data_IF_433210936692
#
_entry.id   IF_433210936692
#
_cell.length_a   1.000
_cell.length_b   1.000
_cell.length_c   1.000
_cell.angle_alpha   90.00
_cell.angle_beta   90.00
_cell.angle_gamma   90.00
#
_symmetry.space_group_name_H-M   'P 1'
#
loop_
_entity.id
_entity.type
_entity.pdbx_description
1 polymer ?
#
# COMPACT_ATOMS: atom_id res chain seq x y z
N UNK A 1 10.45 -18.64 13.23
CA UNK A 1 9.08 -17.50 14.01
C UNK A 1 8.71 -16.76 12.44
N UNK A 2 9.63 -15.95 11.71
CA UNK A 2 9.11 -14.48 11.06
C UNK A 2 8.31 -15.22 10.20
N UNK A 3 8.25 -16.54 9.46
CA UNK A 3 7.82 -16.97 8.23
C UNK A 3 6.16 -17.55 9.02
N UNK A 4 6.06 -17.69 10.44
CA UNK A 4 4.56 -18.26 10.90
C UNK A 4 3.55 -17.02 10.88
N UNK A 5 4.74 -16.44 11.69
CA UNK A 5 3.55 -15.15 12.07
C UNK A 5 3.51 -14.27 10.30
N UNK A 6 4.12 -14.67 9.34
CA UNK A 6 3.42 -13.80 8.45
C UNK A 6 2.57 -14.35 7.58
N UNK A 7 2.42 -15.89 7.67
CA UNK A 7 1.32 -17.04 6.99
C UNK A 7 0.07 -16.97 8.29
N UNK A 8 0.27 -16.65 9.20
CA UNK A 8 -1.07 -16.59 10.43
C UNK A 8 -1.47 -15.44 9.98
N UNK A 9 -0.47 -14.19 9.67
CA UNK A 9 -1.56 -12.76 9.66
C UNK A 9 -1.91 -12.89 8.14
N UNK A 10 -1.36 -13.45 7.06
CA UNK A 10 -2.08 -13.97 5.66
C UNK A 10 -3.35 -14.14 5.76
N UNK A 11 -3.42 -15.52 6.82
CA UNK A 11 -4.79 -16.21 6.87
C UNK A 11 -5.80 -15.62 7.11
N UNK A 12 -5.44 -14.70 8.68
CA UNK A 12 -6.43 -14.36 9.11
C UNK A 12 -6.62 -13.03 8.21
N UNK A 13 -5.62 -12.16 7.61
CA UNK A 13 -6.16 -11.19 6.72
C UNK A 13 -7.26 -11.59 5.61
N UNK A 14 -6.88 -12.75 4.81
CA UNK A 14 -7.39 -13.22 3.89
C UNK A 14 -9.05 -13.54 4.90
N UNK A 15 -8.80 -14.05 5.62
CA UNK A 15 -10.39 -14.52 6.15
C UNK A 15 -11.23 -13.15 6.90
N UNK A 16 -10.94 -12.52 7.16
CA UNK A 16 -11.61 -11.47 7.59
C UNK A 16 -12.32 -10.40 5.93
N UNK A 17 -11.11 -10.47 4.82
CA UNK A 17 -11.88 -10.21 3.86
C UNK A 17 -12.45 -10.85 2.82
N UNK A 18 -12.53 -11.96 3.05
CA UNK A 18 -13.65 -12.84 2.46
C UNK A 18 -14.51 -13.03 3.05
N UNK A 19 -14.97 -12.73 3.81
CA UNK A 19 -16.16 -12.67 5.07
C UNK A 19 -17.46 -12.67 3.52
N UNK A 20 -18.55 -13.04 3.67
CA UNK A 20 -20.18 -13.06 2.81
C UNK A 20 -20.33 -11.40 2.92
N UNK A 21 -20.35 -10.71 3.69
CA UNK A 21 -20.67 -9.69 4.04
C UNK A 21 -19.39 -8.43 3.38
N UNK A 22 -18.23 -8.88 3.39
CA UNK A 22 -17.28 -7.84 2.24
C UNK A 22 -17.26 -8.10 1.29
N UNK A 23 -17.55 -9.55 0.52
CA UNK A 23 -17.69 -9.97 -0.53
C UNK A 23 -19.00 -9.64 -1.49
N UNK A 24 -19.75 -8.71 -0.51
CA UNK A 24 -21.68 -8.91 -0.89
C UNK A 24 -21.91 -10.08 -1.49
N UNK A 25 -22.05 -11.12 -1.14
CA UNK A 25 -22.32 -12.31 -1.47
C UNK A 25 -21.87 -12.57 -3.05
N UNK A 26 -20.77 -12.33 -3.62
CA UNK A 26 -20.55 -12.55 -4.61
C UNK A 26 -21.23 -12.01 -5.96
N UNK A 27 -22.30 -10.77 -5.34
CA UNK A 27 -23.49 -10.48 -6.31
C UNK A 27 -22.36 -9.27 -7.72
N UNK A 28 -21.51 -8.55 -6.72
CA UNK A 28 -20.88 -7.64 -7.26
C UNK A 28 -19.46 -8.05 -6.92
N UNK A 29 -19.50 -7.91 -8.67
CA UNK A 29 -17.97 -8.24 -9.05
C UNK A 29 -17.39 -6.99 -10.63
N UNK A 30 -16.35 -6.41 -10.58
CA UNK A 30 -15.79 -5.40 -11.40
C UNK A 30 -14.48 -5.90 -12.16
N UNK A 31 -14.93 -6.61 -13.79
CA UNK A 31 -13.93 -7.06 -14.22
C UNK A 31 -13.19 -6.37 -15.12
N UNK A 32 -12.29 -5.69 -14.49
CA UNK A 32 -11.31 -4.24 -15.25
C UNK A 32 -10.08 -4.57 -14.48
N UNK A 33 -9.83 -5.31 -14.53
CA UNK A 33 -8.35 -6.25 -13.77
C UNK A 33 -7.16 -5.32 -14.17
N UNK A 34 -7.12 -4.44 -15.29
CA UNK A 34 -6.03 -3.73 -16.01
C UNK A 34 -6.49 -2.07 -15.08
N UNK A 35 -7.61 -1.78 -15.22
CA UNK A 35 -7.44 -0.64 -14.83
C UNK A 35 -7.74 -0.73 -12.95
N UNK A 36 -7.75 -1.38 -12.36
CA UNK A 36 -7.99 -1.63 -10.85
C UNK A 36 -6.31 -1.70 -10.76
N UNK A 37 -5.77 -2.93 -11.43
CA UNK A 37 -3.91 -2.44 -11.38
C UNK A 37 -3.64 -1.41 -11.40
N UNK A 38 -3.76 -0.90 -12.77
CA UNK A 38 -3.19 0.85 -12.76
C UNK A 38 -3.32 1.30 -11.83
N UNK A 39 -4.38 1.32 -11.37
CA UNK A 39 -4.82 2.68 -9.76
C UNK A 39 -4.30 2.12 -8.89
N UNK A 40 -4.32 1.03 -8.49
CA UNK A 40 -3.02 0.24 -7.55
C UNK A 40 -1.62 0.64 -7.34
N UNK A 41 -0.95 0.71 -9.03
CA UNK A 41 -0.04 1.42 -9.24
C UNK A 41 0.26 2.91 -9.31
N UNK A 42 -0.72 3.60 -9.40
CA UNK A 42 -0.95 4.75 -9.65
C UNK A 42 -1.11 5.74 -8.20
N UNK A 43 -1.80 4.43 -7.32
CA UNK A 43 -1.40 4.90 -5.58
C UNK A 43 -0.10 5.15 -5.20
N UNK A 44 0.66 3.79 -5.58
CA UNK A 44 1.77 3.57 -5.19
C UNK A 44 3.05 4.56 -5.49
N UNK A 45 2.84 4.91 -6.79
CA UNK A 45 3.82 6.04 -7.81
C UNK A 45 3.17 7.20 -6.96
N UNK A 46 1.94 7.33 -6.53
CA UNK A 46 1.49 9.25 -5.65
C UNK A 46 2.68 9.05 -4.30
N UNK A 47 2.54 8.02 -4.06
CA UNK A 47 3.09 8.30 -2.28
C UNK A 47 4.58 8.34 -2.58
N UNK A 48 5.22 7.48 -3.66
CA UNK A 48 6.49 7.95 -4.11
C UNK A 48 6.76 9.07 -4.58
N UNK A 49 5.83 9.85 -5.48
CA UNK A 49 6.34 11.34 -5.80
C UNK A 49 6.41 12.30 -4.58
N UNK A 50 5.64 12.22 -3.85
CA UNK A 50 5.72 12.65 -2.16
C UNK A 50 6.58 12.76 -1.38
N UNK A 51 6.90 11.63 -1.61
CA UNK A 51 8.22 11.17 -0.51
C UNK A 51 9.25 11.97 -1.37
N UNK A 52 10.08 11.97 -2.72
CA UNK A 52 10.54 12.70 -3.19
C UNK A 52 10.53 13.73 -3.58
N UNK A 53 9.25 14.65 -3.72
CA UNK A 53 8.69 16.33 -3.36
C UNK A 53 9.50 16.10 -2.03
N UNK A 54 9.06 15.88 -0.86
CA UNK A 54 9.61 16.22 0.82
C UNK A 54 11.00 16.22 0.66
N UNK A 55 11.88 14.89 0.02
CA UNK A 55 13.31 15.05 0.01
C UNK A 55 13.93 16.13 -0.69
N UNK A 56 13.76 16.83 -1.88
CA UNK A 56 13.66 17.55 -2.75
C UNK A 56 13.69 19.27 -2.08
N UNK A 57 12.38 19.43 -1.27
CA UNK A 57 12.19 20.73 -1.23
C UNK A 57 12.02 21.28 0.11
N UNK A 58 12.83 19.78 1.56
CA UNK A 58 12.72 20.30 2.99
C UNK A 58 14.05 20.38 3.17
N UNK A 59 14.92 21.72 3.30
CA UNK A 59 16.47 22.11 3.68
C UNK A 59 16.43 21.25 4.83
N UNK A 60 17.43 20.53 5.42
CA UNK A 60 18.10 20.04 6.74
C UNK A 60 17.62 18.67 7.41
N UNK A 61 16.97 17.89 6.43
CA UNK A 61 16.69 17.14 6.60
C UNK A 61 17.51 15.85 7.24
N UNK A 62 17.03 15.08 8.50
CA UNK A 62 17.77 14.37 9.06
C UNK A 62 18.25 13.23 8.04
N UNK A 63 19.94 12.58 8.68
CA UNK A 63 19.51 11.12 7.71
C UNK A 63 18.96 10.40 8.06
N UNK A 64 18.70 9.78 8.94
CA UNK A 64 17.68 9.06 9.12
C UNK A 64 16.33 9.08 8.82
N UNK A 65 15.85 10.38 8.49
CA UNK A 65 14.54 10.40 7.36
C UNK A 65 14.74 9.98 5.87
N UNK A 66 15.94 10.49 5.55
CA UNK A 66 16.53 10.33 4.23
C UNK A 66 16.39 8.94 3.73
N UNK A 67 17.21 8.11 4.41
CA UNK A 67 17.42 6.56 4.64
C UNK A 67 15.99 6.24 4.50
N UNK A 68 15.18 6.08 5.51
CA UNK A 68 13.79 5.72 5.72
C UNK A 68 12.55 5.93 4.51
N UNK A 69 13.19 6.99 3.82
CA UNK A 69 12.13 7.99 2.96
C UNK A 69 12.45 6.57 1.52
N UNK A 70 13.58 7.06 1.24
CA UNK A 70 14.69 5.70 0.31
C UNK A 70 14.27 4.49 0.29
N UNK A 71 13.98 4.16 1.43
CA UNK A 71 13.72 2.92 1.76
C UNK A 71 12.78 2.25 1.45
N UNK A 72 11.69 3.23 1.72
CA UNK A 72 10.29 2.86 1.43
C UNK A 72 10.17 3.47 -0.26
N UNK A 73 10.36 4.20 -0.60
CA UNK A 73 10.44 4.38 -1.80
C UNK A 73 10.68 3.41 -2.76
N UNK A 74 12.17 2.89 -2.54
CA UNK A 74 12.48 1.61 -3.38
C UNK A 74 11.77 0.27 -3.06
N UNK A 75 10.97 0.32 -1.69
CA UNK A 75 9.91 -0.79 -1.71
C UNK A 75 8.62 -0.67 -2.51
N UNK A 76 8.22 0.81 -2.57
CA UNK A 76 6.84 0.89 -3.24
C UNK A 76 7.35 0.63 -4.69
N UNK A 77 8.62 1.15 -5.13
CA UNK A 77 9.05 0.71 -6.55
C UNK A 77 9.07 -0.62 -7.04
N UNK A 78 9.52 -1.18 -6.51
CA UNK A 78 9.33 -2.89 -6.10
C UNK A 78 8.02 -3.66 -6.03
N UNK A 79 7.35 -3.39 -5.51
CA UNK A 79 5.48 -3.39 -5.25
C UNK A 79 5.20 -2.74 -7.30
N UNK A 80 5.27 -1.94 -6.83
CA UNK A 80 4.57 -1.39 -8.48
C UNK A 80 4.97 -1.73 -9.31
N UNK A 81 6.76 -2.48 -9.71
CA UNK A 81 7.08 -3.21 -10.57
C UNK A 81 6.39 -4.44 -10.61
N UNK A 82 6.24 -5.57 -9.47
CA UNK A 82 5.81 -6.46 -9.48
C UNK A 82 4.27 -6.88 -9.73
N UNK A 83 3.93 -5.47 -9.75
CA UNK A 83 2.14 -5.39 -9.70
C UNK A 83 2.10 -5.53 -11.51
N UNK A 84 3.02 -4.79 -12.41
CA UNK A 84 3.06 -4.66 -13.44
C UNK A 84 3.43 -4.90 -14.39
N UNK A 85 4.57 -5.72 -14.10
CA UNK A 85 5.81 -6.74 -14.51
C UNK A 85 5.18 -8.20 -14.42
N UNK A 86 4.01 -8.53 -15.15
CA UNK A 86 3.53 -10.41 -14.97
C UNK A 86 4.22 -11.21 -15.53
N UNK A 87 5.52 -11.23 -15.62
CA UNK A 87 6.54 -12.23 -15.84
C UNK A 87 5.80 -13.52 -15.54
N UNK A 88 5.60 -13.48 -14.33
CA UNK A 88 4.50 -15.27 -13.62
C UNK A 88 3.57 -14.66 -13.18
N UNK A 89 2.47 -15.45 -12.68
CA UNK A 89 1.34 -15.43 -12.77
C UNK A 89 0.97 -14.58 -11.00
N UNK A 90 2.27 -15.05 -10.83
CA UNK A 90 2.17 -15.09 -8.95
C UNK A 90 2.80 -13.97 -8.52
N UNK A 91 3.41 -13.45 -9.57
CA UNK A 91 4.52 -11.86 -9.36
C UNK A 91 3.77 -10.65 -9.11
N UNK A 92 2.47 -10.67 -9.76
CA UNK A 92 1.29 -9.30 -9.26
C UNK A 92 0.60 -9.43 -7.61
N UNK A 93 0.63 -10.97 -7.52
CA UNK A 93 -0.25 -11.04 -6.54
C UNK A 93 0.97 -11.13 -5.23
N UNK A 94 1.92 -11.03 -5.57
CA UNK A 94 3.23 -11.03 -4.64
C UNK A 94 3.49 -8.87 -4.22
N UNK A 95 3.24 -8.80 -5.48
CA UNK A 95 3.55 -7.02 -5.37
C UNK A 95 2.31 -6.73 -4.65
N UNK A 96 0.84 -7.16 -4.93
CA UNK A 96 -0.25 -6.46 -3.86
C UNK A 96 0.03 -6.78 -2.32
N UNK A 97 0.60 -8.02 -2.22
CA UNK A 97 0.54 -8.32 -0.64
C UNK A 97 1.88 -7.18 -0.12
N UNK A 98 3.13 -7.35 -0.93
CA UNK A 98 3.97 -6.63 -0.31
C UNK A 98 3.96 -4.61 -0.34
N UNK A 99 3.33 -4.44 -1.51
CA UNK A 99 2.74 -2.85 -1.67
C UNK A 99 1.83 -3.00 -0.34
N UNK A 100 1.10 -4.05 0.33
CA UNK A 100 0.15 -3.54 1.81
C UNK A 100 0.97 -3.90 2.54
N UNK A 101 1.65 -4.57 2.84
CA UNK A 101 2.98 -4.87 4.05
C UNK A 101 3.53 -2.89 4.03
N UNK A 102 4.31 -3.02 2.95
CA UNK A 102 4.93 -1.48 3.10
C UNK A 102 3.86 0.10 3.47
N UNK A 103 2.55 -0.33 2.64
CA UNK A 103 1.89 1.21 3.01
C UNK A 103 0.98 0.73 4.74
N UNK A 104 1.06 -0.29 5.16
CA UNK A 104 0.54 -0.77 6.46
C UNK A 104 1.63 -0.38 7.49
N UNK A 105 3.17 -0.50 6.98
CA UNK A 105 4.36 -0.45 7.91
C UNK A 105 4.31 1.03 8.00
N UNK A 106 4.06 2.06 6.69
CA UNK A 106 4.45 3.15 6.72
C UNK A 106 2.88 4.13 7.42
N UNK A 107 2.20 3.78 7.73
CA UNK A 107 0.70 4.17 8.24
C UNK A 107 0.53 3.90 9.99
N UNK A 108 1.56 2.94 10.16
CA UNK A 108 1.82 2.75 11.94
C UNK A 108 2.60 3.81 11.92
N UNK A 109 3.88 3.86 11.07
CA UNK A 109 4.95 4.81 11.52
C UNK A 109 4.22 5.75 11.55
N UNK A 110 3.44 6.57 10.73
CA UNK A 110 2.51 7.83 10.43
C UNK A 110 1.84 7.78 11.78
N UNK A 111 0.92 6.98 11.98
CA UNK A 111 0.55 7.38 13.02
C UNK A 111 1.02 7.00 14.36
N UNK A 112 1.77 6.54 14.88
CA UNK A 112 2.99 6.17 15.96
C UNK A 112 3.31 7.20 15.80
N UNK A 113 4.09 8.47 15.11
CA UNK A 113 4.73 9.80 15.20
C UNK A 113 3.62 10.86 15.37
N UNK A 114 2.59 10.01 15.78
CA UNK A 114 1.95 10.95 16.48
C UNK A 114 1.60 11.40 17.84
N UNK A 115 2.40 10.66 18.82
CA UNK A 115 1.89 10.34 20.12
C UNK A 115 3.98 10.49 20.23
N UNK A 116 4.93 9.90 19.15
CA UNK A 116 6.28 10.92 19.98
C UNK A 116 7.19 11.37 18.64
N UNK A 117 7.85 12.67 19.51
CA UNK A 117 8.73 13.89 18.80
C UNK A 117 9.82 13.44 18.01
N UNK A 118 9.95 12.82 16.90
CA UNK A 118 11.06 12.57 16.37
C UNK A 118 11.82 13.76 16.66
N UNK A 119 13.57 13.55 17.21
CA UNK A 119 14.48 14.36 17.25
C UNK A 119 14.75 14.99 15.35
N UNK A 120 14.97 16.22 15.69
CA UNK A 120 15.60 16.65 14.42
C UNK A 120 14.31 17.08 13.28
N UNK A 121 13.60 16.72 13.02
CA UNK A 121 12.13 16.83 12.21
C UNK A 121 11.45 18.01 12.44
N UNK A 122 12.51 19.16 13.07
CA UNK A 122 11.55 20.38 13.78
C UNK A 122 10.70 21.18 12.49
N UNK A 123 11.63 21.22 11.04
CA UNK A 123 11.07 21.65 9.87
C UNK A 123 9.78 20.97 9.71
N UNK A 124 9.34 19.85 9.82
CA UNK A 124 8.48 18.70 9.77
C UNK A 124 7.39 18.77 10.87
N UNK A 125 7.73 19.48 12.25
CA UNK A 125 6.49 19.59 13.09
C UNK A 125 5.14 20.21 13.45
N UNK A 126 4.34 19.77 12.90
CA UNK A 126 2.60 19.94 12.56
C UNK A 126 2.33 18.89 11.80
N UNK A 127 3.08 17.61 11.34
CA UNK A 127 2.92 16.42 10.18
C UNK A 127 1.33 16.45 10.18
N UNK A 128 0.82 16.97 10.43
CA UNK A 128 -0.55 16.16 10.54
C UNK A 128 -1.86 17.21 9.90
N UNK A 129 -1.10 18.47 10.00
CA UNK A 129 -2.03 19.79 8.75
C UNK A 129 -0.71 20.25 7.49
N UNK A 130 0.47 18.93 7.55
CA UNK A 130 1.09 19.20 6.15
C UNK A 130 0.32 18.77 5.54
N UNK A 131 -0.05 19.46 3.77
CA UNK A 131 -0.99 18.69 2.42
C UNK A 131 0.13 17.50 1.97
N UNK A 132 1.78 17.21 2.16
CA UNK A 132 2.23 16.59 2.01
C UNK A 132 1.96 14.57 2.47
N UNK A 133 2.00 15.21 4.23
CA UNK A 133 1.91 14.25 4.59
C UNK A 133 0.84 13.45 4.97
N UNK A 134 -0.48 13.83 4.89
CA UNK A 134 -1.91 13.73 4.42
C UNK A 134 -2.21 13.67 3.03
N UNK A 135 -1.51 13.63 2.31
CA UNK A 135 -1.97 13.28 0.91
C UNK A 135 -0.95 11.94 0.60
N UNK A 136 0.25 11.44 1.43
CA UNK A 136 0.81 9.95 1.09
C UNK A 136 0.09 9.09 2.04
N UNK A 137 -0.74 9.68 3.26
CA UNK A 137 -1.46 8.60 3.92
C UNK A 137 -2.76 8.23 3.26
N UNK A 138 -3.90 9.50 2.87
CA UNK A 138 -4.66 9.25 1.45
C UNK A 138 -4.27 8.25 0.90
N UNK A 139 -3.24 8.11 0.01
CA UNK A 139 -2.91 7.48 -0.87
C UNK A 139 -2.24 6.03 -0.55
N UNK A 140 -1.64 6.05 0.68
CA UNK A 140 -1.62 4.50 1.34
C UNK A 140 -2.67 3.73 1.55
N UNK A 141 -3.61 4.75 2.16
CA UNK A 141 -4.84 4.60 3.08
C UNK A 141 -5.98 3.70 1.64
N UNK A 142 -5.78 4.50 0.71
CA UNK A 142 -5.94 4.29 -0.83
C UNK A 142 -5.86 2.98 -1.16
N UNK A 143 -4.75 2.84 -1.23
CA UNK A 143 -3.95 1.30 -2.06
C UNK A 143 -4.42 -0.14 -1.25
N UNK A 144 -4.77 0.57 0.19
CA UNK A 144 -4.87 -0.81 0.94
C UNK A 144 -6.35 -1.27 1.23
N UNK A 145 -7.41 -0.18 0.58
CA UNK A 145 -8.91 0.07 0.16
C UNK A 145 -8.79 -0.96 -0.88
N UNK A 146 -8.02 -0.34 -1.98
CA UNK A 146 -8.36 -1.26 -3.44
C UNK A 146 -7.68 -2.43 -3.24
N UNK A 147 -6.78 -3.37 -2.38
CA UNK A 147 -6.00 -4.32 -2.54
C UNK A 147 -7.40 -4.93 -1.25
N UNK A 148 -7.92 -4.34 -0.51
CA UNK A 148 -9.12 -5.26 -0.06
C UNK A 148 -10.34 -5.02 -0.59
N UNK A 149 -10.45 -4.37 -1.72
CA UNK A 149 -11.30 -5.19 -2.45
C UNK A 149 -11.26 -6.14 -3.91
N UNK A 150 -9.94 -6.21 -3.98
CA UNK A 150 -9.55 -6.77 -5.09
C UNK A 150 -9.43 -8.55 -3.76
N UNK A 151 -9.13 -8.56 -2.32
CA UNK A 151 -9.18 -9.84 -1.94
C UNK A 151 -10.50 -10.09 -1.52
N UNK A 152 -11.80 -8.98 -1.21
CA UNK A 152 -12.97 -9.80 -1.16
C UNK A 152 -13.62 -9.66 -2.54
N UNK A 153 -13.06 -10.64 -3.56
CA UNK A 153 -13.79 -10.42 -4.80
C UNK A 153 -14.66 -9.47 -5.39
N UNK A 154 -14.50 -8.11 -4.99
CA UNK A 154 -15.21 -7.22 -5.57
C UNK A 154 -14.42 -6.74 -6.50
N UNK A 155 -13.54 -6.64 -6.86
CA UNK A 155 -12.03 -6.26 -8.12
C UNK A 155 -11.63 -7.49 -8.13
N UNK A 156 -11.64 -7.22 -10.08
CA UNK A 156 -10.85 -8.33 -9.83
C UNK A 156 -9.28 -7.23 -10.38
N UNK A 157 -8.28 -8.26 -9.90
CA UNK A 157 -6.56 -7.46 -10.65
C UNK A 157 -5.95 -8.01 -11.43
N UNK A 158 -5.72 -7.75 -12.49
CA UNK A 158 -4.64 -8.50 -13.32
C UNK A 158 -3.31 -9.43 -12.65
N UNK A 159 -3.33 -10.20 -13.35
CA UNK A 159 -3.50 -11.21 -14.49
C UNK A 159 -4.85 -12.25 -14.65
N UNK A 160 -5.43 -12.19 -13.31
CA UNK A 160 -6.70 -12.88 -12.95
C UNK A 160 -8.17 -12.69 -13.77
N UNK A 161 -8.90 -13.40 -14.74
CA UNK A 161 -9.58 -12.52 -15.33
C UNK A 161 -10.65 -13.70 -14.73
N UNK A 162 -11.88 -12.90 -13.52
CA UNK A 162 -12.81 -13.59 -13.25
C UNK A 162 -12.94 -14.70 -12.07
N UNK A 163 -13.95 -14.82 -11.41
CA UNK A 163 -13.97 -16.02 -10.34
C UNK A 163 -15.88 -16.12 -10.15
N UNK A 164 -16.35 -16.45 -11.13
CA UNK A 164 -17.92 -16.65 -11.33
C UNK A 164 -17.97 -18.23 -10.70
N UNK A 165 -18.89 -18.35 -9.52
CA UNK A 165 -19.36 -19.73 -9.54
C UNK A 165 -20.99 -19.29 -9.46
N UNK A 166 -21.31 -20.13 -10.82
CA UNK A 166 -22.50 -20.32 -11.12
C UNK A 166 -23.34 -21.41 -9.69
#
# INVERSE_FOLDING_TARGET
>A
MAGLLVRLSHKAWRGIFSSPLLTLNGYVAFDVPRAVTGLGASLLMGIVAVHVYLLVTEPDLPVYFVIYAAALIAAWLVACGAMVFAFKPTVPQRGWYFGSLTCTVFLVIYLVSRFVSLPGLVALTGRWDLAPGSMAMALAAGFLAVHTTVLSGINVAYPQRQNWHD
#
